data_IF_011564484701
#
_entry.id   IF_011564484701
#
_cell.length_a   1.000
_cell.length_b   1.000
_cell.length_c   1.000
_cell.angle_alpha   90.00
_cell.angle_beta   90.00
_cell.angle_gamma   90.00
#
_symmetry.space_group_name_H-M   'P 1'
#
loop_
_entity.id
_entity.type
_entity.pdbx_description
1 polymer ?
#
# COMPACT_ATOMS: atom_id res chain seq x y z
N UNK A 1 7.68 -17.73 -1.59
CA UNK A 1 7.29 -16.22 -2.01
C UNK A 1 5.62 -16.10 -2.06
N UNK A 2 5.61 -16.80 -2.95
CA UNK A 2 3.90 -16.58 -3.20
C UNK A 2 2.75 -16.32 -2.81
N UNK A 3 3.28 -17.69 -1.45
CA UNK A 3 2.24 -17.24 -0.18
C UNK A 3 1.61 -15.88 0.40
N UNK A 4 3.17 -15.62 0.70
CA UNK A 4 3.39 -13.98 1.43
C UNK A 4 2.56 -13.03 0.90
N UNK A 5 3.05 -12.90 -1.19
CA UNK A 5 2.66 -12.16 -1.79
C UNK A 5 0.85 -12.20 -1.86
N UNK A 6 0.29 -12.99 -1.60
CA UNK A 6 -1.28 -13.53 -2.06
C UNK A 6 -2.09 -12.95 -0.75
N UNK A 7 -0.87 -13.57 0.57
CA UNK A 7 -1.61 -12.78 1.58
C UNK A 7 -2.12 -11.31 1.91
N UNK A 8 -0.66 -10.96 1.64
CA UNK A 8 -1.00 -9.74 1.83
C UNK A 8 -1.69 -8.69 0.62
N UNK A 9 -1.65 -9.01 -0.62
CA UNK A 9 -2.39 -8.91 -1.45
C UNK A 9 -4.07 -8.55 -1.25
N UNK A 10 -4.12 -9.73 -0.41
CA UNK A 10 -5.79 -10.35 0.11
C UNK A 10 -5.88 -8.97 1.63
N UNK A 11 -4.77 -9.07 2.35
CA UNK A 11 -4.95 -8.06 3.30
C UNK A 11 -5.27 -6.47 3.07
N UNK A 12 -4.37 -6.13 1.89
CA UNK A 12 -4.56 -4.82 1.59
C UNK A 12 -6.06 -4.45 0.58
N UNK A 13 -6.26 -5.76 -0.29
CA UNK A 13 -7.68 -5.43 -0.64
C UNK A 13 -9.03 -5.24 0.29
N UNK A 14 -9.04 -6.28 1.20
CA UNK A 14 -9.89 -5.95 2.26
C UNK A 14 -10.24 -4.67 2.96
N UNK A 15 -8.93 -4.28 3.51
CA UNK A 15 -8.46 -3.10 3.57
C UNK A 15 -9.31 -1.88 3.12
N UNK A 16 -8.59 -1.66 1.89
CA UNK A 16 -9.55 -0.87 0.59
C UNK A 16 -10.83 -1.14 0.88
N UNK A 17 -11.53 -2.40 0.27
CA UNK A 17 -12.40 -2.19 -0.09
C UNK A 17 -13.26 -2.23 1.43
N UNK A 18 -13.09 -2.07 2.54
CA UNK A 18 -13.04 -2.08 3.91
C UNK A 18 -13.86 -0.34 4.16
N UNK A 19 -12.36 0.24 3.55
CA UNK A 19 -12.69 1.62 3.53
C UNK A 19 -12.74 2.77 2.84
N UNK A 20 -13.57 2.01 1.62
CA UNK A 20 -14.12 2.52 0.37
C UNK A 20 -15.31 2.50 0.66
N UNK A 21 -16.11 1.19 1.40
CA UNK A 21 -17.59 1.14 1.65
C UNK A 21 -17.73 2.46 2.48
N UNK A 22 -17.37 2.48 3.57
CA UNK A 22 -17.24 3.80 4.61
C UNK A 22 -17.42 5.10 3.86
N UNK A 23 -16.09 5.66 3.27
CA UNK A 23 -16.21 6.53 2.27
C UNK A 23 -17.50 6.90 1.49
N UNK A 24 -17.85 5.37 0.49
CA UNK A 24 -19.05 5.72 0.27
C UNK A 24 -20.46 6.26 0.90
N UNK A 25 -20.40 5.51 1.89
CA UNK A 25 -21.64 6.01 3.05
C UNK A 25 -21.15 7.44 3.78
N UNK A 26 -20.59 8.31 3.08
CA UNK A 26 -20.39 9.77 4.02
C UNK A 26 -19.23 10.07 4.88
N UNK A 27 -19.09 8.95 5.76
CA UNK A 27 -18.04 8.84 6.43
C UNK A 27 -16.79 9.80 6.11
N UNK A 28 -16.45 10.23 7.01
CA UNK A 28 -14.94 10.92 7.09
C UNK A 28 -13.93 10.17 6.91
N UNK A 29 -13.33 9.45 6.78
CA UNK A 29 -12.24 8.77 7.04
C UNK A 29 -10.49 8.82 6.51
N UNK A 30 -10.47 10.45 6.82
CA UNK A 30 -9.28 10.80 6.54
C UNK A 30 -7.95 9.89 7.33
N UNK A 31 -8.20 9.15 8.45
CA UNK A 31 -7.01 8.52 9.04
C UNK A 31 -6.85 6.84 8.08
N UNK A 32 -7.86 6.65 7.93
CA UNK A 32 -8.17 4.97 7.62
C UNK A 32 -8.00 5.26 5.83
N UNK A 33 -8.30 6.25 5.14
CA UNK A 33 -8.06 6.11 3.58
C UNK A 33 -6.17 6.83 3.95
N UNK A 34 -5.39 7.50 4.69
CA UNK A 34 -4.12 7.24 5.19
C UNK A 34 -3.65 6.02 5.46
N UNK A 35 -4.06 5.15 6.03
CA UNK A 35 -3.69 4.09 5.97
C UNK A 35 -3.52 2.82 4.89
N UNK A 36 -5.15 2.94 3.97
CA UNK A 36 -5.02 2.50 3.27
C UNK A 36 -3.90 2.94 2.18
N UNK A 37 -3.37 3.59 1.96
CA UNK A 37 -2.09 4.04 1.01
C UNK A 37 -1.34 3.81 1.37
N UNK A 38 -0.81 3.96 2.53
CA UNK A 38 0.41 3.68 3.23
C UNK A 38 0.51 2.13 3.24
N UNK A 39 0.07 1.16 3.50
CA UNK A 39 -0.10 -0.04 3.58
C UNK A 39 -0.24 -0.95 2.17
N UNK A 40 -1.40 -0.19 1.11
CA UNK A 40 -1.21 -1.06 -0.13
C UNK A 40 0.23 -0.41 -0.89
N UNK A 41 0.77 0.57 -0.72
CA UNK A 41 1.77 0.80 -1.48
C UNK A 41 2.91 -0.05 -1.31
N UNK A 42 3.60 -0.07 0.50
CA UNK A 42 4.07 -0.46 0.97
C UNK A 42 4.20 -2.19 0.38
N UNK A 43 2.93 -2.65 0.65
CA UNK A 43 2.47 -4.20 -0.41
C UNK A 43 3.15 -4.44 -1.57
N UNK A 44 2.20 -3.30 -2.41
CA UNK A 44 2.79 -3.75 -3.77
C UNK A 44 4.17 -3.35 -3.90
N UNK A 45 5.35 -2.92 -3.51
CA UNK A 45 6.36 -2.34 -3.15
C UNK A 45 7.25 -4.21 -2.89
N UNK A 46 6.89 -4.83 -2.17
CA UNK A 46 7.73 -6.08 -1.50
C UNK A 46 6.35 -7.16 -2.46
N UNK A 47 5.95 -7.01 -3.13
CA UNK A 47 5.02 -8.21 -4.11
C UNK A 47 5.75 -7.75 -5.33
N UNK A 48 6.05 -6.72 -5.97
CA UNK A 48 6.93 -6.79 -7.16
C UNK A 48 8.57 -7.10 -6.95
N UNK A 49 8.89 -6.44 -5.69
CA UNK A 49 10.18 -7.15 -5.42
C UNK A 49 10.47 -8.39 -5.15
N UNK A 50 9.32 -9.27 -4.82
CA UNK A 50 8.80 -10.59 -4.44
C UNK A 50 9.14 -11.53 -6.05
N UNK A 51 8.19 -10.73 -6.77
CA UNK A 51 8.05 -11.19 -8.25
C UNK A 51 9.53 -11.11 -9.20
N UNK A 52 10.17 -10.08 -9.02
CA UNK A 52 11.73 -10.31 -9.29
C UNK A 52 12.28 -11.40 -9.03
N UNK A 53 12.03 -11.54 -7.63
CA UNK A 53 13.17 -12.20 -7.20
C UNK A 53 12.70 -14.13 -7.61
N UNK A 54 11.36 -13.94 -8.22
CA UNK A 54 10.93 -15.23 -8.63
C UNK A 54 11.20 -15.69 -9.81
N UNK A 55 11.75 -15.32 -10.90
CA UNK A 55 12.24 -14.83 -12.18
C UNK A 55 13.18 -14.72 -12.37
N UNK A 56 14.07 -14.58 -10.78
CA UNK A 56 15.99 -14.85 -10.81
C UNK A 56 16.44 -13.57 -11.74
N UNK A 57 17.52 -13.95 -12.79
CA UNK A 57 17.86 -13.32 -13.91
C UNK A 57 16.83 -12.48 -14.42
N UNK A 58 16.37 -13.59 -15.04
CA UNK A 58 14.54 -12.99 -16.04
C UNK A 58 14.07 -11.89 -15.72
N UNK A 59 13.87 -11.91 -13.92
CA UNK A 59 12.89 -10.63 -13.36
C UNK A 59 13.81 -9.34 -14.11
N UNK A 60 14.87 -9.12 -14.30
CA UNK A 60 15.82 -8.15 -14.43
C UNK A 60 15.77 -7.43 -15.75
N UNK A 61 15.35 -8.60 -16.50
CA UNK A 61 15.25 -8.36 -17.97
C UNK A 61 14.08 -7.48 -18.63
N UNK A 62 14.23 -6.67 -19.86
CA UNK A 62 13.12 -5.52 -20.37
C UNK A 62 11.92 -7.19 -20.76
N UNK A 63 12.35 -8.25 -21.47
CA UNK A 63 12.01 -9.16 -21.99
C UNK A 63 10.22 -9.71 -21.10
N UNK A 64 10.33 -9.68 -19.64
CA UNK A 64 9.60 -9.84 -18.63
C UNK A 64 8.84 -8.24 -18.02
N UNK A 65 7.18 -8.70 -17.82
CA UNK A 65 7.05 -7.47 -17.38
C UNK A 65 7.08 -6.97 -16.07
N UNK A 66 7.72 -7.98 -15.29
CA UNK A 66 8.02 -7.97 -14.01
C UNK A 66 8.52 -6.87 -13.36
N UNK A 67 9.56 -6.64 -14.20
CA UNK A 67 10.76 -5.25 -14.26
C UNK A 67 9.99 -3.97 -13.92
N UNK A 68 9.04 -3.72 -14.94
CA UNK A 68 8.50 -2.77 -14.98
C UNK A 68 7.35 -2.17 -14.15
N UNK A 69 6.78 -3.54 -13.11
CA UNK A 69 6.01 -3.61 -12.19
C UNK A 69 6.63 -3.13 -10.94
N UNK A 70 8.02 -3.73 -11.19
CA UNK A 70 9.06 -3.09 -9.68
C UNK A 70 9.33 -1.89 -9.20
N UNK A 71 9.61 -1.00 -11.09
CA UNK A 71 9.83 0.53 -11.42
C UNK A 71 8.46 1.39 -10.79
N UNK A 72 7.53 0.77 -11.25
CA UNK A 72 5.87 1.24 -11.43
C UNK A 72 5.40 1.09 -9.70
N UNK A 73 5.90 0.47 -8.91
CA UNK A 73 6.11 0.31 -7.70
C UNK A 73 6.73 1.25 -6.73
N UNK A 74 7.40 2.21 -7.19
CA UNK A 74 8.44 3.04 -6.11
C UNK A 74 7.17 4.02 -6.11
N UNK A 75 7.03 4.81 -7.62
CA UNK A 75 6.45 5.96 -7.27
C UNK A 75 5.34 5.92 -6.08
N UNK A 76 4.63 4.87 -6.19
CA UNK A 76 3.19 4.97 -5.20
C UNK A 76 3.68 5.13 -3.56
N UNK A 77 5.07 5.80 -3.35
CA UNK A 77 5.49 5.99 -1.97
C UNK A 77 5.82 7.06 -1.99
N UNK A 78 5.83 7.68 -3.01
CA UNK A 78 6.53 9.28 -3.07
C UNK A 78 5.08 10.02 -3.30
N UNK A 79 4.37 9.87 -4.53
CA UNK A 79 3.52 10.31 -4.89
C UNK A 79 1.92 10.92 -4.04
N UNK A 80 0.75 11.48 -4.24
CA UNK A 80 -0.48 11.35 -3.40
C UNK A 80 0.05 11.75 -1.57
N UNK A 81 1.26 12.35 -1.62
CA UNK A 81 1.37 12.22 0.08
C UNK A 81 2.72 11.29 0.39
N UNK A 82 3.96 11.31 0.62
CA UNK A 82 5.03 10.24 0.65
C UNK A 82 4.41 9.46 1.81
N UNK A 83 4.73 8.26 2.08
CA UNK A 83 4.30 7.30 2.94
C UNK A 83 4.90 8.06 4.35
N UNK A 84 5.99 8.61 4.76
CA UNK A 84 6.33 9.37 5.73
C UNK A 84 5.22 10.74 5.90
N UNK A 85 4.97 11.24 5.13
CA UNK A 85 3.32 12.14 5.20
C UNK A 85 2.34 11.67 5.43
N UNK A 86 1.49 10.03 5.12
CA UNK A 86 0.72 9.40 5.73
C UNK A 86 0.84 8.78 6.99
N UNK A 87 1.95 8.63 7.12
CA UNK A 87 2.32 8.54 8.95
C UNK A 87 2.16 9.48 10.02
N UNK A 88 2.09 10.65 9.72
CA UNK A 88 2.38 12.07 10.23
C UNK A 88 0.40 12.32 10.56
N UNK A 89 0.20 11.60 9.52
CA UNK A 89 -1.69 11.80 8.73
C UNK A 89 -2.18 10.74 10.12
N UNK A 90 -1.54 9.84 10.21
CA UNK A 90 -2.19 9.13 10.81
C UNK A 90 -1.70 9.16 12.29
N UNK A 91 -1.06 9.20 12.97
CA UNK A 91 -0.23 9.75 14.56
C UNK A 91 -1.27 10.88 14.74
N UNK A 92 -1.01 11.77 14.23
CA UNK A 92 -2.12 13.41 14.44
C UNK A 92 -3.28 12.93 14.22
N UNK A 93 -3.93 11.91 13.88
CA UNK A 93 -5.44 12.07 14.19
C UNK A 93 -5.59 10.57 15.72
N UNK A 94 -5.02 9.55 15.68
CA UNK A 94 -4.84 8.96 16.13
C UNK A 94 -4.10 9.86 17.94
N UNK A 95 -3.46 10.88 17.90
CA UNK A 95 -3.50 11.91 19.07
C UNK A 95 -4.88 12.43 19.41
N UNK A 96 -5.22 12.83 18.19
CA UNK A 96 -6.63 13.77 18.74
C UNK A 96 -7.75 12.88 19.16
N UNK A 97 -8.21 11.82 18.87
CA UNK A 97 -8.94 10.38 19.74
C UNK A 97 -8.60 10.35 21.22
N UNK A 98 -7.29 9.80 20.95
CA UNK A 98 -6.96 9.79 22.66
C UNK A 98 -6.72 11.12 23.33
N UNK A 99 -7.17 12.26 22.76
CA UNK A 99 -7.27 13.72 23.50
C UNK A 99 -8.72 13.80 23.95
N UNK A 100 -9.48 13.33 23.34
CA UNK A 100 -11.38 13.36 23.44
C UNK A 100 -11.55 11.63 24.94
N UNK A 101 -10.52 11.14 24.89
CA UNK A 101 -11.11 10.16 25.90
C UNK A 101 -10.80 10.34 27.56
#
# INVERSE_FOLDING_TARGET
LLAAAATETAAARALIREVAARVDSGERCAKETSMVKLFASEVMGRVADKAVQIYGGMGYMKDFPVERFYRDARITRIYEGTNEIQRLIIAGQLLKESSLA
#
